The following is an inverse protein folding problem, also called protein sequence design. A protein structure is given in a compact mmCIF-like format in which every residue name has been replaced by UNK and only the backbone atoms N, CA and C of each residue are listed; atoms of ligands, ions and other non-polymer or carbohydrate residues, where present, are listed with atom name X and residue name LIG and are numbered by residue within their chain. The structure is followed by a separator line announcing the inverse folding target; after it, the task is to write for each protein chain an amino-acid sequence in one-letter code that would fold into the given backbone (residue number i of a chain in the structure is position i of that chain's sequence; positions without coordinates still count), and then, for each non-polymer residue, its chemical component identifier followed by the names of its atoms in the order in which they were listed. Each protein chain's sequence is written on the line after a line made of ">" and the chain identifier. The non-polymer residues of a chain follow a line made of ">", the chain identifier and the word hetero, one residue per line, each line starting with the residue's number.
data_IF_525342951540
#
_entry.id   IF_525342951540
#
_cell.length_a   1.000
_cell.length_b   1.000
_cell.length_c   1.000
_cell.angle_alpha   90.00
_cell.angle_beta   90.00
_cell.angle_gamma   90.00
#
_symmetry.space_group_name_H-M   'P 1'
#
loop_
_entity.id
_entity.type
_entity.pdbx_description
1 polymer ?
#
# COMPACT_ATOMS: atom_id res chain seq x y z
N UNK A 1 8.52 -19.46 9.69
CA UNK A 1 7.11 -19.25 9.71
C UNK A 1 6.91 -20.66 9.33
N UNK A 2 5.94 -21.18 9.95
CA UNK A 2 5.24 -22.30 9.53
C UNK A 2 3.91 -22.10 8.41
N UNK A 3 3.52 -22.75 7.55
CA UNK A 3 2.70 -22.88 6.48
C UNK A 3 1.52 -21.98 6.53
N UNK A 4 0.63 -21.90 7.33
CA UNK A 4 -0.54 -21.61 8.01
C UNK A 4 -0.13 -20.15 8.52
N UNK A 5 1.19 -19.88 9.08
CA UNK A 5 1.15 -18.19 9.44
C UNK A 5 1.42 -17.40 8.79
N UNK A 6 1.03 -16.31 9.47
CA UNK A 6 1.04 -14.62 8.54
C UNK A 6 1.67 -14.01 9.31
N UNK A 7 2.43 -12.61 8.85
CA UNK A 7 2.74 -11.38 9.15
C UNK A 7 1.91 -10.43 9.05
N UNK A 8 1.90 -9.79 9.82
CA UNK A 8 0.61 -8.63 10.06
C UNK A 8 1.50 -7.42 10.21
N UNK A 9 2.26 -6.18 9.56
CA UNK A 9 2.87 -5.32 9.67
C UNK A 9 1.65 -4.19 9.95
N UNK A 10 1.44 -3.16 10.99
CA UNK A 10 0.18 -1.82 11.43
C UNK A 10 1.36 -1.54 10.81
N UNK A 11 1.38 -0.25 9.88
CA UNK A 11 2.07 0.68 9.71
C UNK A 11 0.99 2.19 8.94
N UNK A 12 2.06 2.71 8.64
CA UNK A 12 1.33 4.11 7.54
C UNK A 12 1.33 3.44 6.15
N UNK A 13 0.26 3.60 5.33
CA UNK A 13 0.12 3.36 3.96
C UNK A 13 -0.03 4.46 3.57
N UNK A 14 1.08 5.28 2.64
CA UNK A 14 0.50 6.44 2.22
C UNK A 14 0.43 6.57 0.77
N UNK A 15 -0.45 7.39 0.36
CA UNK A 15 -1.08 7.45 -1.24
C UNK A 15 0.39 8.05 -1.87
N UNK A 16 -0.37 8.45 -3.09
CA UNK A 16 0.48 9.19 -4.16
C UNK A 16 0.01 10.70 -3.68
N UNK A 17 0.69 11.62 -3.32
CA UNK A 17 0.37 13.10 -2.94
C UNK A 17 -0.29 13.69 -4.40
N UNK A 18 0.38 12.96 -5.91
CA UNK A 18 0.11 14.01 -7.03
C UNK A 18 -1.11 12.06 -8.00
N UNK A 19 -2.15 12.67 -8.19
CA UNK A 19 -2.96 12.39 -9.08
C UNK A 19 -1.74 10.82 -10.33
N UNK A 20 -1.97 10.08 -10.08
CA UNK A 20 -1.27 8.55 -11.02
C UNK A 20 -1.76 9.25 -12.53
N UNK A 21 -1.32 9.48 -13.23
CA UNK A 21 -1.48 9.36 -14.82
C UNK A 21 -2.12 8.44 -15.37
N UNK A 22 -2.12 7.46 -15.09
CA UNK A 22 -2.44 6.29 -15.53
C UNK A 22 -4.30 6.28 -15.59
N UNK A 23 -4.94 6.78 -15.59
CA UNK A 23 -6.14 7.44 -16.84
C UNK A 23 -6.00 7.32 -17.99
N UNK A 24 -5.36 6.27 -18.85
CA UNK A 24 -5.29 6.57 -19.87
C UNK A 24 -6.55 5.64 -19.55
N UNK A 25 -8.04 6.06 -21.04
CA UNK A 25 -9.22 4.84 -21.11
C UNK A 25 -8.96 3.54 -21.73
N UNK A 26 -8.03 3.09 -21.79
CA UNK A 26 -7.74 1.73 -22.25
C UNK A 26 -7.46 0.03 -21.36
N UNK A 27 -7.42 0.50 -19.51
CA UNK A 27 -7.40 -0.29 -18.70
C UNK A 27 -8.73 -1.16 -18.68
N UNK A 28 -9.68 -1.25 -19.49
CA UNK A 28 -10.65 -2.70 -19.19
C UNK A 28 -9.97 -3.65 -19.73
N UNK A 29 -9.59 -4.52 -18.33
CA UNK A 29 -8.97 -5.68 -18.52
C UNK A 29 -7.62 -6.12 -18.17
N UNK A 30 -7.76 -5.97 -16.79
CA UNK A 30 -7.01 -6.91 -16.18
C UNK A 30 -7.14 -7.20 -14.74
N UNK A 31 -7.14 -8.21 -14.06
CA UNK A 31 -7.35 -8.94 -12.43
C UNK A 31 -6.76 -8.41 -11.67
N UNK A 32 -6.11 -7.11 -12.18
CA UNK A 32 -4.72 -6.57 -10.96
C UNK A 32 -5.71 -5.29 -10.29
N UNK A 33 -7.27 -6.38 -9.81
CA UNK A 33 -8.10 -5.26 -8.86
C UNK A 33 -7.54 -4.80 -7.59
N UNK A 34 -6.64 -5.05 -7.13
CA UNK A 34 -5.93 -4.75 -5.80
C UNK A 34 -5.39 -3.41 -5.92
N UNK A 35 -4.41 -3.10 -6.89
CA UNK A 35 -3.28 -1.45 -6.36
C UNK A 35 -4.29 -0.48 -6.95
N UNK A 36 -5.34 -0.20 -7.26
CA UNK A 36 -5.91 1.25 -7.28
C UNK A 36 -6.56 1.78 -5.76
N UNK A 37 -6.27 3.03 -5.69
CA UNK A 37 -6.84 4.01 -4.69
C UNK A 37 -8.13 3.43 -3.94
N UNK A 38 -8.91 2.99 -4.88
CA UNK A 38 -10.39 2.38 -4.36
C UNK A 38 -10.67 1.09 -3.70
N UNK A 39 -9.05 0.54 -3.60
CA UNK A 39 -9.03 -1.08 -3.03
C UNK A 39 -8.73 -0.35 -2.00
N UNK A 40 -7.96 0.61 -1.39
CA UNK A 40 -7.99 1.83 -0.03
C UNK A 40 -8.62 1.99 0.39
N UNK A 41 -10.24 2.05 0.13
CA UNK A 41 -10.99 3.17 0.11
C UNK A 41 -11.09 4.54 0.67
N UNK A 42 -9.77 5.01 -0.19
CA UNK A 42 -9.66 6.16 -0.44
C UNK A 42 -10.56 7.01 -1.29
N UNK A 43 -11.24 8.00 -0.80
CA UNK A 43 -12.30 9.26 -2.03
C UNK A 43 -11.20 9.67 -2.64
N UNK A 44 -10.96 9.37 -3.93
CA UNK A 44 -10.52 10.34 -4.65
C UNK A 44 -10.36 11.95 -4.47
N UNK A 45 -9.88 12.82 -4.36
CA UNK A 45 -9.98 14.04 -4.20
C UNK A 45 -10.09 14.77 -5.43
N UNK A 46 -11.42 16.10 -5.77
CA UNK A 46 -11.58 16.72 -6.43
C UNK A 46 -10.40 17.26 -7.58
N UNK A 47 -10.83 17.29 -8.30
CA UNK A 47 -9.94 17.58 -9.35
C UNK A 47 -9.09 18.71 -9.40
N UNK A 48 -9.41 19.28 -8.56
CA UNK A 48 -8.54 20.70 -8.92
C UNK A 48 -7.24 20.68 -7.17
N UNK A 49 -7.92 19.69 -6.42
CA UNK A 49 -7.20 19.44 -5.24
C UNK A 49 -5.99 18.39 -5.56
N UNK A 50 -5.03 18.31 -4.37
CA UNK A 50 -4.41 17.45 -4.55
C UNK A 50 -4.55 15.70 -3.78
N UNK A 51 -3.87 14.33 -4.47
CA UNK A 51 -4.44 13.39 -4.44
C UNK A 51 -4.58 13.14 -2.63
N UNK A 52 -3.47 14.20 -2.01
CA UNK A 52 -3.62 14.14 -0.74
C UNK A 52 -4.66 14.65 0.22
N UNK A 53 -5.22 15.53 -0.15
CA UNK A 53 -6.10 16.63 0.09
C UNK A 53 -6.79 16.08 1.79
N UNK A 54 -6.79 16.86 2.76
CA UNK A 54 -7.59 16.25 3.53
C UNK A 54 -7.18 16.53 5.08
N UNK A 55 -7.50 16.87 5.68
CA UNK A 55 -7.17 16.91 7.19
C UNK A 55 -6.77 15.19 7.78
N UNK A 56 -7.47 14.12 7.74
CA UNK A 56 -7.19 12.68 7.74
C UNK A 56 -5.39 12.22 7.55
N UNK A 57 -4.77 12.66 6.87
CA UNK A 57 -4.07 12.30 5.80
C UNK A 57 -2.72 13.63 6.04
N UNK A 58 -2.83 14.47 6.78
CA UNK A 58 -1.57 15.46 7.33
C UNK A 58 -0.93 14.75 7.99
N UNK A 59 -1.35 13.73 9.25
CA UNK A 59 -0.21 13.12 9.93
C UNK A 59 0.50 12.14 9.16
N UNK A 60 0.02 11.12 8.58
CA UNK A 60 0.96 10.32 7.81
C UNK A 60 2.62 11.38 7.01
N UNK A 61 1.92 12.16 5.95
CA UNK A 61 2.96 13.20 5.91
C UNK A 61 3.92 13.76 6.35
N UNK A 62 3.52 14.25 7.40
CA UNK A 62 4.41 14.92 8.49
C UNK A 62 5.38 13.83 9.21
N UNK A 63 4.90 12.58 9.33
CA UNK A 63 5.55 11.06 9.77
C UNK A 63 6.88 10.70 9.05
N UNK A 64 6.13 10.95 7.28
CA UNK A 64 7.94 10.51 6.60
C UNK A 64 8.38 11.41 6.17
N UNK A 65 7.79 12.88 6.52
CA UNK A 65 8.94 13.86 6.84
C UNK A 65 9.88 13.71 8.12
N UNK A 66 9.68 13.31 9.46
CA UNK A 66 9.78 12.90 10.76
C UNK A 66 10.87 11.84 9.89
N UNK A 67 10.57 11.18 10.01
CA UNK A 67 11.47 9.51 9.79
C UNK A 67 12.50 9.84 8.41
N UNK A 68 12.30 10.98 7.55
CA UNK A 68 13.77 11.54 6.39
C UNK A 68 14.41 12.21 7.26
N UNK A 69 13.99 13.14 8.33
CA UNK A 69 14.86 13.58 9.03
C UNK A 69 15.69 13.45 9.81
N UNK A 70 14.92 11.86 10.79
CA UNK A 70 15.62 11.54 11.57
C UNK A 70 16.67 10.19 11.62
N UNK A 71 15.76 9.45 10.46
CA UNK A 71 16.08 7.95 10.59
C UNK A 71 17.08 7.70 8.99
N UNK A 72 16.85 8.83 8.07
CA UNK A 72 16.96 8.55 6.59
C UNK A 72 15.73 7.83 6.11
N UNK A 73 14.70 7.66 6.61
CA UNK A 73 13.79 6.17 6.21
C UNK A 73 12.38 6.92 5.76
N UNK A 74 11.92 6.38 4.57
CA UNK A 74 10.52 7.07 4.47
C UNK A 74 9.41 5.83 4.73
N UNK A 75 8.25 6.43 4.65
CA UNK A 75 6.64 5.74 4.49
C UNK A 75 6.99 5.62 3.28
N UNK A 76 5.81 4.27 3.20
CA UNK A 76 6.01 3.69 1.32
C UNK A 76 4.10 3.21 1.57
N UNK A 77 3.86 3.30 0.75
CA UNK A 77 2.72 3.21 -0.33
C UNK A 77 2.39 1.64 -0.28
N UNK A 78 1.12 1.45 -0.43
CA UNK A 78 1.27 -0.13 -0.85
C UNK A 78 1.75 -1.23 -1.20
N UNK A 79 1.91 -0.23 -2.71
CA UNK A 79 2.74 -1.36 -3.44
C UNK A 79 4.16 -1.28 -3.22
N UNK A 80 4.55 0.18 -2.62
CA UNK A 80 6.54 -0.33 -2.02
C UNK A 80 6.36 -1.94 -0.90
N UNK A 81 5.04 -1.91 0.07
CA UNK A 81 5.38 -3.09 0.84
C UNK A 81 4.98 -4.23 0.20
N UNK A 82 4.19 -4.34 -0.87
CA UNK A 82 4.13 -5.55 -1.96
C UNK A 82 5.54 -5.97 -2.43
N UNK A 83 6.50 -5.25 -3.12
CA UNK A 83 7.46 -4.95 -3.65
C UNK A 83 8.35 -5.65 -3.07
N UNK A 84 8.29 -4.86 -1.45
CA UNK A 84 9.31 -5.64 -0.53
C UNK A 84 9.19 -6.95 0.09
N UNK A 85 7.68 -7.12 -0.04
CA UNK A 85 7.54 -8.68 0.51
C UNK A 85 7.68 -9.59 -0.36
N UNK A 86 6.97 -9.15 -1.71
CA UNK A 86 7.89 -9.73 -2.97
C UNK A 86 9.16 -10.01 -2.60
N UNK A 87 10.26 -9.17 -2.65
CA UNK A 87 11.92 -9.55 -2.41
C UNK A 87 12.31 -10.61 -0.99
N UNK A 88 11.41 -10.40 -0.19
CA UNK A 88 11.43 -11.15 0.75
C UNK A 88 11.02 -12.54 0.70
N UNK A 89 10.51 -12.97 0.30
CA UNK A 89 10.03 -14.07 -0.76
C UNK A 89 8.54 -14.54 0.48
N UNK A 90 7.89 -12.57 0.40
CA UNK A 90 6.40 -13.56 0.79
C UNK A 90 5.60 -13.22 -0.05
N UNK A 91 4.10 -13.58 0.04
CA UNK A 91 2.99 -13.28 -0.74
C UNK A 91 2.38 -12.48 0.02
N UNK A 92 1.92 -11.55 -0.40
CA UNK A 92 1.14 -10.45 -0.21
C UNK A 92 -0.70 -11.28 -0.02
N UNK A 93 -1.43 -11.08 0.82
CA UNK A 93 -2.49 -11.23 0.92
C UNK A 93 -3.87 -10.39 0.74
N UNK A 94 -3.51 -8.89 1.96
CA UNK A 94 -4.89 -8.24 2.33
C UNK A 94 -4.26 -6.93 2.73
N UNK A 95 -4.78 -6.28 2.69
CA UNK A 95 -4.46 -4.34 3.65
C UNK A 95 -5.80 -4.39 4.32
N UNK A 96 -5.83 -4.11 5.50
CA UNK A 96 -6.69 -4.07 6.51
C UNK A 96 -6.33 -2.71 6.80
N UNK A 97 -8.06 -2.39 6.76
CA UNK A 97 -7.96 -0.91 6.68
C UNK A 97 -8.70 -0.01 8.41
N UNK A 98 -7.86 0.77 8.93
CA UNK A 98 -7.94 0.66 10.23
C UNK A 98 -8.71 2.56 10.70
N UNK A 99 -8.71 3.39 9.34
CA UNK A 99 -8.85 4.47 9.34
C UNK A 99 -7.56 5.51 9.21
N UNK A 100 -6.66 5.32 10.09
CA UNK A 100 -5.74 5.91 10.25
C UNK A 100 -4.48 5.12 9.76
N UNK A 101 -4.68 4.10 10.30
CA UNK A 101 -3.53 3.15 9.55
C UNK A 101 -3.96 2.34 9.10
N UNK A 102 -3.01 1.27 8.34
CA UNK A 102 -3.76 -0.39 8.33
C UNK A 102 -2.63 -0.85 8.35
N UNK A 103 -2.71 -2.41 7.82
CA UNK A 103 -1.95 -3.18 8.49
C UNK A 103 -1.95 -4.15 6.94
N UNK A 104 -0.72 -4.10 6.76
CA UNK A 104 -0.64 -5.55 5.37
C UNK A 104 -0.15 -6.95 6.06
N UNK A 105 -1.14 -8.11 5.12
CA UNK A 105 -1.28 -9.21 5.96
C UNK A 105 -0.02 -9.94 4.87
N UNK A 106 0.69 -10.61 5.53
CA UNK A 106 1.50 -11.81 4.28
C UNK A 106 1.81 -12.99 4.57
N UNK A 107 1.92 -14.07 3.89
CA UNK A 107 2.30 -15.51 3.96
C UNK A 107 3.08 -15.76 2.98
N UNK A 108 3.86 -16.65 3.77
CA UNK A 108 4.50 -17.89 2.58
C UNK A 108 3.87 -18.46 1.50
N UNK A 109 4.02 -18.17 0.58
CA UNK A 109 4.04 -18.84 -1.04
C UNK A 109 3.57 -20.78 -0.55
N UNK A 110 2.63 -21.29 -1.28
CA UNK A 110 2.38 -22.41 -1.11
C UNK A 110 3.41 -23.21 -2.00
N UNK A 111 4.06 -24.43 -1.36
CA UNK A 111 5.56 -24.83 -1.75
C UNK A 111 4.80 -25.49 -3.28
N UNK A 112 5.21 -25.02 -4.17
CA UNK A 112 5.05 -25.52 -5.94
C UNK A 112 5.52 -27.06 -5.56
N UNK A 113 4.14 -27.53 -5.36
CA UNK A 113 4.87 -29.31 -5.17
C UNK A 113 5.46 -29.95 -6.55
N UNK A 114 6.70 -29.71 -6.61
CA UNK A 114 7.67 -30.41 -7.54
C UNK A 114 6.97 -32.02 -7.87
N UNK A 115 6.35 -32.05 -9.29
CA UNK A 115 6.64 -33.20 -9.47
C UNK A 115 7.43 -33.67 -10.07
#
# INVERSE_FOLDING_TARGET
>A
MGPHSRILIHEYILQHATPSNSTSPSSQGSDTAVRDNKSLGHTQAPKELLSNYGAGRVRQYNLDLVMMSLLNAQERTLDGFIKLGEASGLEFVKLWDFGEMSAVEFKLPEAAEQS
#
